data_IF_961441458916
#
_entry.id   IF_961441458916
#
_cell.length_a   1.000
_cell.length_b   1.000
_cell.length_c   1.000
_cell.angle_alpha   90.00
_cell.angle_beta   90.00
_cell.angle_gamma   90.00
#
_symmetry.space_group_name_H-M   'P 1'
#
loop_
_entity.id
_entity.type
_entity.pdbx_description
1 polymer ?
2 water ?
#
# COMPACT_ATOMS: atom_id res chain seq x y z
N UNK A 1 7.97 -0.48 -8.16
CA UNK A 1 7.40 0.72 -7.45
C UNK A 1 5.88 0.64 -7.35
N UNK A 2 5.30 -0.21 -8.21
CA UNK A 2 3.83 -0.25 -8.43
C UNK A 2 3.08 -1.26 -7.62
N UNK A 3 3.77 -2.30 -7.15
CA UNK A 3 3.12 -3.43 -6.47
C UNK A 3 3.78 -3.64 -5.11
N UNK A 4 4.18 -2.57 -4.42
CA UNK A 4 4.84 -2.77 -3.16
C UNK A 4 3.90 -3.49 -2.17
N UNK A 5 2.62 -3.14 -2.21
CA UNK A 5 1.62 -3.74 -1.32
C UNK A 5 0.44 -4.29 -2.12
N UNK A 6 -0.14 -5.41 -1.66
CA UNK A 6 -1.33 -5.96 -2.27
C UNK A 6 -2.45 -6.21 -1.20
N UNK A 7 -3.67 -5.82 -1.52
CA UNK A 7 -4.85 -6.16 -0.65
C UNK A 7 -5.09 -7.66 -0.80
N UNK A 8 -5.10 -8.37 0.32
CA UNK A 8 -5.51 -9.77 0.30
C UNK A 8 -7.04 -9.82 0.21
N UNK A 9 -7.70 -9.03 1.07
CA UNK A 9 -9.16 -9.03 1.11
C UNK A 9 -9.72 -7.87 1.96
N UNK A 10 -10.98 -7.54 1.70
CA UNK A 10 -11.74 -6.65 2.58
C UNK A 10 -12.31 -7.43 3.75
N UNK A 11 -11.99 -7.00 4.96
CA UNK A 11 -12.44 -7.68 6.15
C UNK A 11 -13.85 -7.21 6.60
N UNK A 12 -14.14 -5.93 6.38
CA UNK A 12 -15.43 -5.32 6.79
C UNK A 12 -15.45 -3.93 6.24
N UNK A 13 -16.62 -3.27 6.33
CA UNK A 13 -16.80 -1.93 5.81
C UNK A 13 -17.49 -1.06 6.87
N UNK A 14 -17.51 0.25 6.62
CA UNK A 14 -18.28 1.17 7.41
C UNK A 14 -18.59 2.44 6.59
N UNK A 15 -19.61 3.19 7.04
CA UNK A 15 -19.72 4.57 6.60
C UNK A 15 -19.42 5.53 7.74
N UNK A 16 -18.93 6.72 7.39
CA UNK A 16 -18.67 7.73 8.41
C UNK A 16 -19.15 9.02 7.78
N UNK A 17 -20.26 9.55 8.33
CA UNK A 17 -21.07 10.55 7.61
C UNK A 17 -21.40 10.13 6.19
N UNK A 18 -21.92 8.91 6.03
CA UNK A 18 -22.32 8.42 4.68
C UNK A 18 -21.22 7.95 3.70
N UNK A 19 -19.96 8.30 3.96
CA UNK A 19 -18.87 7.96 3.04
C UNK A 19 -18.28 6.59 3.40
N UNK A 20 -18.08 5.73 2.40
CA UNK A 20 -17.62 4.33 2.60
C UNK A 20 -16.12 4.18 2.87
N UNK A 21 -15.81 3.44 3.92
CA UNK A 21 -14.48 2.94 4.20
C UNK A 21 -14.43 1.39 4.22
N UNK A 22 -13.28 0.80 3.86
CA UNK A 22 -13.09 -0.65 3.91
C UNK A 22 -11.94 -1.02 4.83
N UNK A 23 -12.13 -2.02 5.67
CA UNK A 23 -11.04 -2.48 6.47
C UNK A 23 -10.33 -3.53 5.66
N UNK A 24 -9.03 -3.34 5.46
CA UNK A 24 -8.21 -4.15 4.51
C UNK A 24 -7.13 -5.01 5.21
N UNK A 25 -7.04 -6.26 4.78
CA UNK A 25 -5.96 -7.20 5.16
C UNK A 25 -4.95 -7.08 4.02
N UNK A 26 -3.72 -6.70 4.35
CA UNK A 26 -2.61 -6.63 3.35
C UNK A 26 -1.91 -7.96 3.23
N UNK A 27 -1.81 -8.46 1.99
CA UNK A 27 -1.26 -9.76 1.70
C UNK A 27 0.16 -9.76 2.16
N UNK A 28 0.49 -10.80 2.90
CA UNK A 28 1.79 -10.96 3.48
C UNK A 28 1.98 -10.26 4.81
N UNK A 29 0.93 -9.64 5.35
CA UNK A 29 1.10 -8.90 6.62
C UNK A 29 0.19 -9.47 7.68
N UNK A 30 0.35 -9.10 8.95
CA UNK A 30 -0.48 -9.72 9.99
C UNK A 30 -1.70 -8.88 10.16
N UNK A 31 -2.58 -9.33 11.04
CA UNK A 31 -3.75 -8.55 11.40
C UNK A 31 -3.40 -7.22 12.11
N UNK A 32 -2.21 -7.10 12.71
CA UNK A 32 -1.78 -5.82 13.33
C UNK A 32 -1.60 -4.71 12.29
N UNK A 33 -1.44 -5.12 11.04
CA UNK A 33 -1.17 -4.21 9.94
C UNK A 33 -2.43 -3.79 9.20
N UNK A 34 -3.58 -4.39 9.53
CA UNK A 34 -4.84 -4.01 8.87
C UNK A 34 -5.10 -2.50 8.92
N UNK A 35 -5.69 -1.96 7.85
CA UNK A 35 -5.98 -0.54 7.78
C UNK A 35 -7.40 -0.26 7.29
N UNK A 36 -7.93 0.90 7.64
CA UNK A 36 -9.15 1.37 7.03
C UNK A 36 -8.85 2.22 5.79
N UNK A 37 -9.44 1.91 4.64
CA UNK A 37 -9.14 2.71 3.45
C UNK A 37 -10.39 3.35 2.91
N UNK A 38 -10.27 4.55 2.33
CA UNK A 38 -11.43 5.09 1.63
C UNK A 38 -11.80 4.26 0.45
N UNK A 39 -13.09 4.31 0.10
CA UNK A 39 -13.67 3.50 -0.95
C UNK A 39 -12.97 3.69 -2.29
N UNK A 40 -12.63 4.94 -2.61
CA UNK A 40 -11.98 5.23 -3.90
C UNK A 40 -10.65 4.47 -4.10
N UNK A 41 -9.98 4.06 -3.01
CA UNK A 41 -8.79 3.18 -3.11
C UNK A 41 -9.12 1.76 -3.60
N UNK A 42 -10.30 1.27 -3.25
CA UNK A 42 -10.65 -0.10 -3.62
C UNK A 42 -11.65 -0.23 -4.74
N UNK A 43 -12.24 0.89 -5.18
CA UNK A 43 -13.42 0.84 -6.07
C UNK A 43 -13.21 0.06 -7.34
N UNK A 44 -11.96 0.02 -7.80
CA UNK A 44 -11.63 -0.66 -9.03
C UNK A 44 -11.03 -2.04 -8.79
N UNK A 45 -10.95 -2.50 -7.52
CA UNK A 45 -10.43 -3.83 -7.24
C UNK A 45 -11.58 -4.83 -7.35
N UNK A 46 -11.88 -5.21 -8.59
CA UNK A 46 -13.09 -5.98 -8.91
C UNK A 46 -13.17 -7.33 -8.19
N UNK A 47 -12.08 -8.08 -8.17
CA UNK A 47 -12.07 -9.40 -7.54
C UNK A 47 -12.18 -9.26 -6.04
N UNK A 48 -11.48 -8.29 -5.48
CA UNK A 48 -11.56 -8.06 -4.06
C UNK A 48 -12.99 -7.69 -3.65
N UNK A 49 -13.64 -6.85 -4.44
CA UNK A 49 -15.02 -6.48 -4.16
C UNK A 49 -16.02 -7.66 -4.27
N UNK A 50 -15.88 -8.48 -5.31
CA UNK A 50 -16.74 -9.64 -5.55
C UNK A 50 -16.69 -10.57 -4.34
N UNK A 51 -15.47 -10.82 -3.85
CA UNK A 51 -15.26 -11.66 -2.71
C UNK A 51 -15.88 -11.10 -1.46
N UNK A 52 -15.77 -9.78 -1.26
CA UNK A 52 -16.42 -9.18 -0.08
C UNK A 52 -17.97 -9.23 -0.19
N UNK A 53 -18.52 -9.03 -1.38
CA UNK A 53 -19.95 -9.08 -1.56
C UNK A 53 -20.43 -10.51 -1.28
N UNK A 54 -19.63 -11.50 -1.68
CA UNK A 54 -19.98 -12.88 -1.42
C UNK A 54 -20.01 -13.14 0.09
N UNK A 55 -19.02 -12.64 0.83
CA UNK A 55 -18.99 -12.79 2.29
C UNK A 55 -20.19 -12.09 2.94
N UNK A 56 -20.64 -10.98 2.37
CA UNK A 56 -21.86 -10.32 2.92
C UNK A 56 -23.08 -11.24 2.73
N UNK A 57 -23.30 -11.69 1.49
CA UNK A 57 -24.37 -12.63 1.13
C UNK A 57 -24.39 -13.93 1.95
N UNK A 58 -23.22 -14.44 2.32
CA UNK A 58 -23.08 -15.69 3.09
C UNK A 58 -23.39 -15.54 4.57
N UNK A 59 -23.17 -14.34 5.09
CA UNK A 59 -23.40 -14.06 6.49
C UNK A 59 -24.82 -13.56 6.69
N UNK A 60 -25.48 -13.27 5.57
CA UNK A 60 -26.87 -12.91 5.56
C UNK A 60 -27.67 -14.21 5.78
N UNK A 61 -27.61 -15.11 4.79
CA UNK A 61 -28.36 -16.39 4.75
C UNK A 61 -28.11 -17.09 3.42
N UNK B 1 -6.70 -4.82 -6.49
CA UNK B 1 -6.18 -4.96 -5.09
C UNK B 1 -4.67 -4.79 -5.14
N UNK B 2 -4.09 -4.81 -6.34
CA UNK B 2 -2.61 -4.87 -6.45
C UNK B 2 -1.94 -3.52 -6.73
N UNK B 3 -2.72 -2.54 -7.19
CA UNK B 3 -2.13 -1.27 -7.65
C UNK B 3 -2.70 -0.07 -6.87
N UNK B 4 -2.92 -0.20 -5.58
CA UNK B 4 -3.57 0.88 -4.83
C UNK B 4 -2.60 2.06 -4.65
N UNK B 5 -1.33 1.76 -4.33
CA UNK B 5 -0.30 2.79 -4.12
C UNK B 5 0.84 2.59 -5.10
N UNK B 6 1.55 3.66 -5.45
CA UNK B 6 2.69 3.52 -6.31
C UNK B 6 3.82 4.40 -5.79
N UNK B 7 5.03 3.87 -5.71
CA UNK B 7 6.16 4.71 -5.24
C UNK B 7 6.48 5.68 -6.34
N UNK B 8 6.59 6.96 -6.01
CA UNK B 8 7.12 7.92 -6.99
C UNK B 8 8.64 7.83 -7.08
N UNK B 9 9.31 7.97 -5.94
CA UNK B 9 10.77 7.92 -5.93
C UNK B 9 11.23 7.70 -4.50
N UNK B 10 12.49 7.30 -4.35
CA UNK B 10 13.12 7.25 -3.03
C UNK B 10 13.71 8.64 -2.86
N UNK B 11 13.44 9.27 -1.71
CA UNK B 11 13.90 10.64 -1.40
C UNK B 11 15.31 10.62 -0.74
N UNK B 12 15.55 9.58 0.06
CA UNK B 12 16.78 9.49 0.85
C UNK B 12 16.77 8.08 1.47
N UNK B 13 17.86 7.74 2.14
CA UNK B 13 18.09 6.42 2.72
C UNK B 13 18.72 6.62 4.07
N UNK B 14 18.66 5.59 4.91
CA UNK B 14 19.44 5.54 6.17
C UNK B 14 19.71 4.09 6.56
N UNK B 15 20.69 3.85 7.45
CA UNK B 15 20.76 2.55 8.12
C UNK B 15 20.45 2.77 9.57
N UNK B 16 19.89 1.74 10.18
CA UNK B 16 19.59 1.72 11.61
C UNK B 16 20.08 0.33 12.07
N UNK B 17 21.25 0.29 12.71
CA UNK B 17 21.92 -0.98 13.05
C UNK B 17 22.38 -1.74 11.82
N UNK B 18 22.76 -1.02 10.77
CA UNK B 18 23.18 -1.67 9.54
C UNK B 18 22.05 -2.09 8.58
N UNK B 19 20.80 -2.11 9.04
CA UNK B 19 19.63 -2.34 8.17
C UNK B 19 19.26 -1.05 7.40
N UNK B 20 19.00 -1.19 6.10
CA UNK B 20 18.69 -0.11 5.15
C UNK B 20 17.20 0.22 5.13
N UNK B 21 16.87 1.50 5.33
CA UNK B 21 15.52 1.97 5.16
C UNK B 21 15.55 3.06 4.08
N UNK B 22 14.49 3.12 3.29
CA UNK B 22 14.35 4.11 2.23
C UNK B 22 13.20 5.00 2.58
N UNK B 23 13.38 6.31 2.42
CA UNK B 23 12.27 7.25 2.68
C UNK B 23 11.57 7.42 1.36
N UNK B 24 10.27 7.18 1.34
CA UNK B 24 9.55 7.02 0.07
C UNK B 24 8.57 8.16 -0.21
N UNK B 25 8.61 8.69 -1.43
CA UNK B 25 7.57 9.65 -1.88
C UNK B 25 6.53 8.85 -2.64
N UNK B 26 5.26 8.90 -2.22
CA UNK B 26 4.22 8.15 -2.95
C UNK B 26 3.57 9.00 -4.08
N UNK B 27 3.43 8.43 -5.28
CA UNK B 27 2.79 9.12 -6.41
C UNK B 27 1.45 9.69 -6.03
N UNK B 28 1.24 10.96 -6.39
CA UNK B 28 0.00 11.68 -6.07
C UNK B 28 0.05 12.45 -4.77
N UNK B 29 0.97 12.04 -3.90
CA UNK B 29 1.01 12.52 -2.53
C UNK B 29 2.19 13.47 -2.32
N UNK B 30 2.21 14.13 -1.17
CA UNK B 30 3.23 15.12 -0.86
C UNK B 30 4.09 14.54 0.24
N UNK B 31 5.05 15.33 0.71
CA UNK B 31 5.92 14.99 1.87
C UNK B 31 5.19 14.73 3.19
N UNK B 32 4.01 15.33 3.40
CA UNK B 32 3.20 14.95 4.57
C UNK B 32 3.00 13.42 4.66
N UNK B 33 2.95 12.76 3.50
CA UNK B 33 2.64 11.31 3.47
C UNK B 33 3.88 10.39 3.28
N UNK B 34 5.10 10.96 3.26
CA UNK B 34 6.29 10.12 3.04
C UNK B 34 6.41 9.07 4.11
N UNK B 35 6.97 7.92 3.78
CA UNK B 35 7.15 6.88 4.78
C UNK B 35 8.55 6.31 4.69
N UNK B 36 9.01 5.71 5.78
CA UNK B 36 10.31 5.05 5.81
C UNK B 36 10.03 3.56 5.62
N UNK B 37 10.65 2.95 4.62
CA UNK B 37 10.33 1.56 4.31
C UNK B 37 11.61 0.75 4.38
N UNK B 38 11.54 -0.44 4.99
CA UNK B 38 12.65 -1.35 4.93
C UNK B 38 13.00 -1.66 3.50
N UNK B 39 14.29 -1.85 3.27
CA UNK B 39 14.82 -2.04 1.94
C UNK B 39 14.13 -3.16 1.17
N UNK B 40 13.80 -4.25 1.87
CA UNK B 40 13.09 -5.38 1.25
C UNK B 40 11.81 -5.01 0.55
N UNK B 41 11.10 -3.97 1.01
CA UNK B 41 9.84 -3.58 0.33
C UNK B 41 10.07 -3.05 -1.03
N UNK B 42 11.25 -2.48 -1.26
CA UNK B 42 11.52 -1.92 -2.54
C UNK B 42 12.48 -2.77 -3.41
N UNK B 43 12.88 -3.93 -2.92
CA UNK B 43 13.94 -4.74 -3.62
C UNK B 43 13.56 -5.05 -5.08
N UNK B 44 12.28 -5.09 -5.36
CA UNK B 44 11.87 -5.37 -6.70
C UNK B 44 11.56 -4.15 -7.58
N UNK B 45 11.78 -2.92 -7.09
CA UNK B 45 11.40 -1.72 -7.86
C UNK B 45 12.62 -1.20 -8.61
N UNK B 46 12.90 -1.84 -9.74
CA UNK B 46 14.20 -1.75 -10.37
C UNK B 46 14.48 -0.33 -10.81
N UNK B 47 13.51 0.29 -11.48
CA UNK B 47 13.67 1.66 -12.00
C UNK B 47 13.78 2.67 -10.88
N UNK B 48 13.00 2.46 -9.82
CA UNK B 48 13.02 3.35 -8.67
C UNK B 48 14.39 3.33 -8.00
N UNK B 49 14.90 2.13 -7.80
CA UNK B 49 16.25 1.94 -7.25
C UNK B 49 17.33 2.63 -8.13
N UNK B 50 17.30 2.35 -9.43
CA UNK B 50 18.20 2.96 -10.43
C UNK B 50 18.18 4.49 -10.32
N UNK B 51 16.97 5.05 -10.26
CA UNK B 51 16.83 6.51 -10.17
C UNK B 51 17.51 7.02 -8.94
N UNK B 52 17.36 6.29 -7.84
CA UNK B 52 17.96 6.74 -6.59
C UNK B 52 19.49 6.67 -6.63
N UNK B 53 20.04 5.61 -7.20
CA UNK B 53 21.50 5.53 -7.36
C UNK B 53 22.03 6.69 -8.20
N UNK B 54 21.34 6.97 -9.30
CA UNK B 54 21.66 8.15 -10.12
C UNK B 54 21.57 9.47 -9.36
N UNK B 55 20.59 9.63 -8.47
CA UNK B 55 20.50 10.82 -7.64
C UNK B 55 21.77 10.94 -6.80
N UNK B 56 22.09 9.88 -6.06
CA UNK B 56 23.32 9.80 -5.25
C UNK B 56 24.57 10.14 -6.11
N UNK B 57 24.75 9.40 -7.22
CA UNK B 57 25.86 9.62 -8.17
C UNK B 57 25.95 11.08 -8.65
N UNK B 58 24.80 11.71 -8.92
CA UNK B 58 24.77 13.13 -9.27
C UNK B 58 25.20 14.00 -8.07
N UNK B 59 24.61 13.76 -6.90
CA UNK B 59 24.98 14.47 -5.67
C UNK B 59 26.40 14.10 -5.22
#
# INVERSE_FOLDING_TARGET
GEDVFEVEKILDMKTEGGKVLYKVRWKGYTSDDDTWEPEIHLEDCKEVLLEFRKKIAENKAK
GEDVFEVEKILDMKTEGGKVLYKVRWKGYTSDDDTWEPEIHLEDCKEVLLEFRKKIAENKAK
#
